data_IF_208132715978
#
_entry.id   IF_208132715978
#
_cell.length_a   1.000
_cell.length_b   1.000
_cell.length_c   1.000
_cell.angle_alpha   90.00
_cell.angle_beta   90.00
_cell.angle_gamma   90.00
#
_symmetry.space_group_name_H-M   'P 1'
#
loop_
_entity.id
_entity.type
_entity.pdbx_description
1 polymer ?
#
# COMPACT_ATOMS: atom_id res chain seq x y z
N UNK A 1 -8.75 -17.02 2.68
CA UNK A 1 -7.78 -15.92 2.97
C UNK A 1 -8.19 -14.46 2.17
N UNK A 2 -7.57 -13.44 2.54
CA UNK A 2 -8.31 -12.25 2.38
C UNK A 2 -6.84 -11.45 2.14
N UNK A 3 -6.02 -10.56 1.02
CA UNK A 3 -5.74 -9.44 0.81
C UNK A 3 -6.44 -8.03 1.04
N UNK A 4 -6.24 -7.30 2.01
CA UNK A 4 -6.64 -5.85 1.92
C UNK A 4 -5.98 -4.88 0.83
N UNK A 5 -6.44 -4.70 0.11
CA UNK A 5 -5.84 -3.43 -1.06
C UNK A 5 -7.02 -2.34 -1.30
N UNK A 6 -6.13 -1.40 -1.60
CA UNK A 6 -6.84 0.38 -1.67
C UNK A 6 -6.29 1.46 -2.41
N UNK A 7 -6.54 2.18 -3.14
CA UNK A 7 -6.29 3.14 -4.32
C UNK A 7 -6.50 4.78 -3.18
N UNK A 8 -5.10 5.71 -3.61
CA UNK A 8 -5.55 7.07 -3.39
C UNK A 8 -5.73 6.57 -1.67
N UNK A 9 -7.12 7.31 -1.11
CA UNK A 9 -7.57 7.26 0.37
C UNK A 9 -7.79 5.85 0.58
N UNK A 10 -8.55 5.32 0.02
CA UNK A 10 -7.95 3.86 0.13
C UNK A 10 -6.98 3.25 0.50
N UNK A 11 -5.67 3.59 -0.17
CA UNK A 11 -4.76 3.07 0.43
C UNK A 11 -4.16 3.71 1.55
N UNK A 12 -4.45 4.26 1.97
CA UNK A 12 -4.33 4.82 3.87
C UNK A 12 -5.38 4.24 4.23
N UNK A 13 -6.69 4.05 3.71
CA UNK A 13 -7.43 2.80 4.42
C UNK A 13 -6.98 1.38 4.97
N UNK A 14 -6.03 0.82 4.27
CA UNK A 14 -5.34 -0.23 3.91
C UNK A 14 -4.56 -0.57 5.40
N UNK A 15 -4.14 0.72 5.87
CA UNK A 15 -3.36 0.34 6.93
C UNK A 15 -4.51 0.99 8.35
N UNK A 16 -5.19 2.30 8.06
CA UNK A 16 -5.62 3.01 8.99
C UNK A 16 -6.87 1.97 9.70
N UNK A 17 -7.39 1.22 8.71
CA UNK A 17 -8.70 0.44 8.99
C UNK A 17 -7.95 -0.99 9.53
N UNK A 18 -7.19 -1.63 8.47
CA UNK A 18 -7.26 -3.16 8.40
C UNK A 18 -5.78 -2.93 9.85
N UNK A 19 -5.27 -2.14 9.99
CA UNK A 19 -4.72 -2.46 11.35
C UNK A 19 -4.73 -1.42 12.08
N UNK A 20 -6.53 -1.21 12.28
CA UNK A 20 -6.70 -0.52 13.61
C UNK A 20 -6.50 -0.99 14.81
N UNK A 21 -6.32 -2.39 15.45
CA UNK A 21 -6.22 -3.00 15.90
C UNK A 21 -5.81 -4.46 15.85
N UNK A 22 -5.25 -5.41 17.25
CA UNK A 22 -5.24 -6.48 16.68
C UNK A 22 -5.93 -8.36 16.50
N UNK A 23 -7.22 -7.86 16.44
CA UNK A 23 -7.96 -8.40 15.86
C UNK A 23 -8.69 -8.22 14.80
N UNK A 24 -8.90 -6.56 13.95
CA UNK A 24 -9.00 -6.38 12.93
C UNK A 24 -7.60 -6.76 12.20
N UNK A 25 -6.22 -6.51 12.39
CA UNK A 25 -5.14 -6.93 11.38
C UNK A 25 -4.95 -8.25 11.46
N UNK A 26 -5.53 -9.02 11.82
CA UNK A 26 -5.17 -11.20 11.69
C UNK A 26 -6.51 -11.81 10.91
N UNK A 27 -7.44 -10.37 10.19
CA UNK A 27 -8.12 -11.19 9.30
C UNK A 27 -7.60 -10.74 7.86
N UNK A 28 -6.14 -10.53 8.09
CA UNK A 28 -5.62 -10.16 6.53
C UNK A 28 -4.48 -11.08 6.74
N UNK A 29 -4.09 -11.68 5.20
CA UNK A 29 -3.07 -12.40 5.06
C UNK A 29 -1.87 -11.29 4.66
N UNK A 30 -2.05 -10.21 4.06
CA UNK A 30 -1.42 -9.38 3.39
C UNK A 30 -2.18 -8.11 2.73
N UNK A 31 -1.59 -6.78 2.75
CA UNK A 31 -2.09 -5.54 2.75
C UNK A 31 -1.15 -5.12 1.46
N UNK A 32 -1.62 -4.18 0.70
CA UNK A 32 -1.81 -3.86 -0.82
C UNK A 32 -2.07 -1.78 -0.84
N UNK A 33 -1.09 -1.47 -0.43
CA UNK A 33 -1.42 -0.15 -0.70
C UNK A 33 -0.76 0.86 -1.99
N UNK A 34 -1.91 1.53 -2.84
CA UNK A 34 -1.18 1.74 -4.23
C UNK A 34 -1.47 3.70 -4.21
N UNK A 35 -0.76 4.22 -4.63
CA UNK A 35 -0.64 5.48 -4.57
C UNK A 35 -1.07 6.62 -3.66
N UNK A 36 -0.42 6.05 -1.90
CA UNK A 36 -0.58 6.85 -1.02
C UNK A 36 0.03 5.54 0.34
N UNK A 37 0.18 5.95 1.31
CA UNK A 37 0.65 5.87 2.91
C UNK A 37 0.13 6.31 3.56
N UNK A 38 -0.51 5.82 4.52
CA UNK A 38 -0.97 6.51 6.26
C UNK A 38 0.05 6.79 7.13
N UNK A 39 0.75 8.29 7.91
CA UNK A 39 1.84 8.58 8.43
C UNK A 39 2.02 9.21 7.79
N UNK A 40 2.05 9.38 6.08
CA UNK A 40 3.18 9.74 5.34
C UNK A 40 3.05 11.34 5.15
N UNK A 41 2.00 12.20 5.33
CA UNK A 41 1.82 13.06 5.24
C UNK A 41 0.65 13.65 6.01
N UNK A 42 0.31 15.61 6.12
CA UNK A 42 -1.45 15.50 6.80
C UNK A 42 -1.66 16.03 5.24
N UNK A 43 -3.05 15.72 5.79
CA UNK A 43 -4.19 15.97 4.75
C UNK A 43 -4.89 17.36 4.99
N UNK A 44 -4.59 18.02 3.88
CA UNK A 44 -5.32 18.95 4.13
C UNK A 44 -6.88 19.54 4.31
N UNK A 45 -7.62 20.20 5.24
CA UNK A 45 -8.77 20.01 5.65
C UNK A 45 -9.48 18.91 6.31
N UNK A 46 -8.18 17.70 6.98
CA UNK A 46 -9.07 16.48 7.58
C UNK A 46 -8.41 16.52 9.01
N UNK A 47 -9.00 17.06 9.70
CA UNK A 47 -8.72 16.79 10.82
C UNK A 47 -8.31 15.71 11.53
N UNK A 48 -8.73 14.44 10.95
CA UNK A 48 -8.08 13.00 11.24
C UNK A 48 -6.28 13.15 11.41
N UNK A 49 -5.78 13.71 10.28
CA UNK A 49 -4.27 13.83 10.02
C UNK A 49 -3.39 14.99 10.58
N UNK A 50 -4.42 15.89 11.44
CA UNK A 50 -3.69 17.05 11.77
C UNK A 50 -3.99 16.88 13.37
N UNK A 51 -2.73 17.31 14.25
CA UNK A 51 -1.18 17.77 14.07
C UNK A 51 -0.63 15.96 13.06
N UNK A 52 0.22 16.75 12.37
CA UNK A 52 0.99 15.74 11.43
C UNK A 52 2.06 14.35 12.53
N UNK A 53 2.51 15.49 13.52
CA UNK A 53 3.58 14.58 14.26
C UNK A 53 2.60 13.49 14.96
N UNK A 54 1.35 13.94 15.62
CA UNK A 54 0.43 13.14 16.25
C UNK A 54 0.12 11.60 15.09
N UNK A 55 -0.35 12.25 13.94
CA UNK A 55 -1.17 10.82 13.12
C UNK A 55 0.57 10.25 12.41
N UNK A 56 1.52 10.60 12.50
CA UNK A 56 2.49 9.74 11.78
C UNK A 56 2.80 8.96 13.22
N UNK A 57 2.58 9.04 14.14
CA UNK A 57 2.93 8.34 15.18
C UNK A 57 1.95 7.90 15.55
N UNK A 58 0.83 7.76 15.58
CA UNK A 58 -0.32 6.49 15.13
C UNK A 58 -0.41 5.81 14.16
N UNK A 59 0.37 6.28 13.41
CA UNK A 59 0.03 5.45 11.81
C UNK A 59 1.47 4.08 12.09
N UNK A 60 2.75 4.64 13.16
CA UNK A 60 4.22 4.27 13.11
C UNK A 60 3.94 2.69 14.27
N UNK A 61 2.47 3.21 15.02
CA UNK A 61 1.66 2.22 16.03
C UNK A 61 0.63 1.30 15.50
N UNK A 62 0.20 1.66 13.99
CA UNK A 62 -1.01 1.08 13.11
C UNK A 62 0.52 -0.09 12.33
N UNK A 63 1.21 0.50 11.60
CA UNK A 63 2.35 -0.46 10.95
C UNK A 63 2.77 -1.98 11.95
N UNK A 64 3.27 -1.44 13.14
CA UNK A 64 3.66 -2.50 14.00
C UNK A 64 2.95 -3.58 14.28
N UNK A 65 1.11 -3.36 13.73
CA UNK A 65 0.47 -4.75 14.08
C UNK A 65 0.44 -5.83 12.67
N UNK A 66 1.78 -5.23 11.58
CA UNK A 66 1.21 -6.50 10.61
C UNK A 66 2.26 -7.29 10.96
N UNK A 67 3.07 -7.63 12.26
CA UNK A 67 3.61 -9.01 12.68
C UNK A 67 4.07 -9.97 11.65
N UNK A 68 4.89 -9.51 11.04
CA UNK A 68 5.40 -10.18 9.73
C UNK A 68 4.37 -10.46 8.31
N UNK A 69 2.98 -10.10 8.65
CA UNK A 69 2.58 -10.26 7.30
C UNK A 69 2.67 -9.28 6.38
N UNK A 70 2.64 -9.80 5.13
CA UNK A 70 3.77 -8.70 3.76
C UNK A 70 2.91 -7.69 3.85
N UNK A 71 3.57 -6.56 3.52
CA UNK A 71 3.10 -5.09 2.81
C UNK A 71 4.14 -4.93 1.36
N UNK A 72 2.49 -4.96 0.84
CA UNK A 72 3.36 -4.23 -0.88
C UNK A 72 2.82 -2.79 -0.94
N UNK A 73 3.61 -1.77 -1.37
CA UNK A 73 3.61 -0.11 -1.15
C UNK A 73 3.67 0.04 -3.17
N UNK A 74 2.64 0.67 -3.59
CA UNK A 74 3.18 1.00 -4.84
C UNK A 74 2.52 2.14 -5.55
N UNK A 75 3.59 2.83 -6.08
CA UNK A 75 3.43 4.43 -6.34
C UNK A 75 3.39 4.91 -7.85
N UNK A 76 2.53 4.99 -8.52
CA UNK A 76 2.77 5.96 -9.84
C UNK A 76 3.50 7.18 -10.06
N UNK A 77 3.50 8.01 -8.85
CA UNK A 77 4.18 9.00 -8.67
C UNK A 77 5.62 8.80 -7.68
N UNK A 78 7.16 8.76 -8.23
CA UNK A 78 7.88 8.48 -7.74
C UNK A 78 8.19 9.69 -6.12
N UNK A 79 8.61 9.05 -5.16
CA UNK A 79 8.57 9.74 -4.01
C UNK A 79 9.03 8.77 -2.98
N UNK A 80 9.73 9.36 -2.15
CA UNK A 80 10.41 8.86 -0.78
C UNK A 80 10.04 8.87 0.36
N UNK A 81 8.95 9.17 0.38
CA UNK A 81 7.99 9.76 1.75
C UNK A 81 7.71 8.29 2.35
N UNK A 82 7.57 7.66 1.60
CA UNK A 82 7.17 6.29 2.43
C UNK A 82 8.14 5.52 2.65
N UNK A 83 9.01 5.34 1.86
CA UNK A 83 10.60 4.71 2.52
C UNK A 83 11.04 5.25 3.52
N UNK A 84 11.19 6.51 3.67
CA UNK A 84 11.88 7.08 4.78
C UNK A 84 10.76 6.65 5.97
N UNK A 85 9.25 6.95 6.24
CA UNK A 85 8.66 6.55 6.88
C UNK A 85 8.72 5.15 7.46
N UNK A 86 8.75 3.84 6.77
CA UNK A 86 8.40 2.56 7.06
C UNK A 86 9.61 1.65 6.49
N UNK A 87 10.90 2.36 6.26
CA UNK A 87 12.78 2.19 6.60
C UNK A 87 12.78 1.89 8.36
N UNK A 88 12.70 2.81 9.01
CA UNK A 88 12.93 2.75 10.56
C UNK A 88 11.98 1.93 11.40
N UNK A 89 10.76 1.49 10.57
CA UNK A 89 9.45 0.56 11.49
C UNK A 89 10.01 -0.77 11.01
N UNK A 90 10.19 -1.11 10.11
CA UNK A 90 9.73 -2.93 9.61
C UNK A 90 11.47 -2.75 9.04
N UNK A 91 11.35 -4.29 9.23
CA UNK A 91 12.69 -5.01 8.73
C UNK A 91 12.65 -4.97 6.80
N UNK A 92 13.72 -4.98 6.24
CA UNK A 92 13.55 -4.89 5.05
C UNK A 92 12.48 -6.08 4.09
N UNK A 93 12.50 -7.55 5.08
CA UNK A 93 11.82 -8.72 4.23
C UNK A 93 10.21 -8.01 4.85
N UNK A 94 9.63 -7.37 5.63
CA UNK A 94 8.30 -7.08 6.01
C UNK A 94 7.81 -6.56 4.99
N UNK A 95 7.87 -5.58 3.78
CA UNK A 95 7.69 -4.56 2.88
C UNK A 95 8.20 -4.45 1.72
N UNK A 96 7.71 -4.06 0.68
CA UNK A 96 7.87 -3.57 -0.43
C UNK A 96 7.71 -2.74 -0.92
N UNK A 97 8.76 -1.62 -1.57
CA UNK A 97 7.72 -0.14 -2.18
C UNK A 97 8.24 -0.25 -3.87
N UNK A 98 7.40 -0.66 -4.34
CA UNK A 98 7.18 -0.25 -6.02
C UNK A 98 7.40 0.93 -7.00
N UNK A 99 7.99 1.60 -7.47
CA UNK A 99 7.77 2.99 -8.63
C UNK A 99 7.00 2.14 -9.42
N UNK A 100 5.72 2.91 -9.92
CA UNK A 100 5.01 1.93 -11.58
C UNK A 100 4.80 3.41 -12.68
N UNK A 101 6.06 2.82 -13.63
CA UNK A 101 6.15 3.79 -14.28
C UNK A 101 4.65 4.14 -15.26
N UNK A 102 3.64 4.52 -14.62
CA UNK A 102 2.35 4.91 -15.45
C UNK A 102 2.14 5.74 -16.85
N UNK A 103 2.97 6.49 -17.05
CA UNK A 103 3.20 6.53 -19.22
C UNK A 103 3.86 5.34 -19.60
N UNK A 104 4.37 4.50 -18.85
CA UNK A 104 4.94 2.67 -19.71
C UNK A 104 3.81 2.40 -19.85
N UNK A 105 3.06 2.29 -18.94
CA UNK A 105 1.78 1.25 -18.89
C UNK A 105 0.48 1.65 -19.62
N UNK A 106 0.52 3.40 -19.29
CA UNK A 106 -1.34 3.81 -19.64
C UNK A 106 -0.67 4.55 -20.69
N UNK A 107 0.68 4.61 -21.21
CA UNK A 107 0.73 5.61 -22.93
C UNK A 107 0.41 7.18 -21.96
N UNK A 108 0.39 8.12 -22.51
CA UNK A 108 0.26 9.61 -21.94
C UNK A 108 -1.22 9.61 -21.97
N UNK A 109 -1.73 10.79 -20.85
CA UNK A 109 -2.85 11.03 -19.90
C UNK A 109 -3.24 12.28 -20.48
N UNK A 110 -4.39 12.83 -20.54
CA UNK A 110 -5.67 11.70 -20.74
C UNK A 110 -5.70 10.71 -21.37
N UNK A 111 -6.08 9.71 -21.33
CA UNK A 111 -6.19 8.72 -22.49
C UNK A 111 -7.83 8.07 -22.38
N UNK A 112 -8.18 7.04 -23.41
CA UNK A 112 -9.43 6.06 -22.71
C UNK A 112 -9.36 5.28 -21.42
N UNK A 113 -7.96 4.98 -20.71
CA UNK A 113 -7.89 4.31 -19.87
C UNK A 113 -8.37 5.39 -18.41
N UNK A 114 -7.66 6.30 -18.52
CA UNK A 114 -7.65 6.98 -17.73
C UNK A 114 -6.96 8.47 -17.49
N UNK A 115 -7.88 9.39 -16.91
CA UNK A 115 -7.49 11.54 -16.88
C UNK A 115 -6.03 11.74 -16.53
N UNK A 116 -5.54 11.26 -15.43
CA UNK A 116 -4.56 10.98 -14.66
C UNK A 116 -3.85 9.95 -14.79
N UNK A 117 -2.33 9.64 -14.42
CA UNK A 117 -1.67 8.91 -13.75
C UNK A 117 -1.82 8.10 -12.21
N UNK A 118 -2.22 9.32 -11.82
CA UNK A 118 -2.80 8.43 -10.66
C UNK A 118 -4.35 8.16 -10.56
N UNK A 119 -4.00 6.58 -11.13
CA UNK A 119 -5.12 6.07 -10.97
C UNK A 119 -4.94 4.31 -10.72
N UNK A 120 -5.74 3.76 -10.95
CA UNK A 120 -5.61 2.11 -10.33
C UNK A 120 -5.93 1.51 -11.49
N UNK A 121 -5.90 1.67 -12.45
CA UNK A 121 -6.68 0.91 -13.90
C UNK A 121 -5.82 0.20 -14.32
N UNK A 122 -4.40 1.12 -14.00
CA UNK A 122 -3.67 0.47 -14.68
C UNK A 122 -3.04 -1.19 -14.54
N UNK A 123 -3.72 -1.87 -13.98
CA UNK A 123 -3.44 -3.44 -13.60
C UNK A 123 -5.03 -4.07 -14.68
N UNK A 124 -5.54 -3.01 -15.34
CA UNK A 124 -6.20 -3.54 -16.30
C UNK A 124 -5.92 -3.98 -17.81
N UNK A 125 -4.53 -3.33 -17.96
CA UNK A 125 -3.49 -3.73 -18.57
C UNK A 125 -2.62 -4.64 -18.36
N UNK A 126 -2.28 -5.40 -19.86
CA UNK A 126 -1.08 -6.46 -19.74
C UNK A 126 0.22 -5.17 -19.03
N UNK A 127 0.88 -5.33 -18.37
CA UNK A 127 2.10 -4.94 -18.24
C UNK A 127 2.87 -5.56 -17.25
N UNK A 128 4.43 -5.38 -17.24
CA UNK A 128 5.20 -5.93 -16.35
C UNK A 128 4.66 -5.40 -15.03
N UNK A 129 4.47 -4.26 -14.74
CA UNK A 129 3.72 -4.12 -13.71
C UNK A 129 2.71 -4.40 -12.76
N UNK A 130 1.88 -4.97 -13.81
CA UNK A 130 0.70 -5.42 -13.19
C UNK A 130 1.13 -7.24 -12.95
N UNK A 131 1.75 -7.87 -13.94
CA UNK A 131 2.73 -8.61 -13.22
C UNK A 131 3.24 -9.14 -12.16
N UNK A 132 3.61 -8.27 -11.82
CA UNK A 132 5.13 -8.30 -10.66
C UNK A 132 4.15 -8.20 -9.47
N UNK A 133 3.06 -7.27 -9.35
CA UNK A 133 1.88 -7.02 -8.50
C UNK A 133 1.18 -8.69 -8.39
N UNK A 134 0.70 -9.15 -9.84
CA UNK A 134 -0.02 -10.30 -9.66
C UNK A 134 0.97 -11.36 -9.18
N UNK A 135 2.05 -11.62 -9.28
CA UNK A 135 3.12 -12.43 -9.12
C UNK A 135 3.04 -12.49 -6.96
N UNK A 136 3.72 -11.47 -6.58
CA UNK A 136 3.25 -10.68 -5.38
C UNK A 136 1.80 -11.57 -4.60
N UNK A 137 0.88 -11.17 -5.10
CA UNK A 137 -0.03 -12.01 -4.43
C UNK A 137 -0.18 -12.98 -4.29
N UNK A 138 -0.03 -13.61 -5.76
CA UNK A 138 0.47 -15.30 -6.16
C UNK A 138 1.35 -15.79 -4.24
N UNK A 139 2.33 -15.46 -4.60
CA UNK A 139 2.95 -15.43 -3.32
C UNK A 139 2.37 -15.49 -2.08
N UNK A 140 1.82 -14.21 -2.21
CA UNK A 140 1.46 -14.17 -0.37
C UNK A 140 -0.04 -15.53 0.20
N UNK A 141 -0.65 -15.69 -0.50
CA UNK A 141 -1.74 -16.65 -0.87
C UNK A 141 -0.87 -17.52 -0.64
N UNK A 142 0.30 -17.81 -1.50
CA UNK A 142 0.64 -19.40 -1.26
C UNK A 142 1.33 -19.44 0.16
N UNK A 143 2.17 -18.88 0.44
CA UNK A 143 3.12 -18.88 1.73
C UNK A 143 2.09 -18.87 3.44
N UNK A 144 1.23 -18.11 3.13
CA UNK A 144 -0.17 -18.00 4.01
C UNK A 144 -0.64 -19.82 4.19
N UNK A 145 -1.00 -20.37 2.89
CA UNK A 145 -1.24 -21.36 2.77
C UNK A 145 -0.42 -22.61 3.75
N UNK A 146 0.88 -22.30 3.56
CA UNK A 146 1.88 -23.01 4.71
C UNK A 146 2.21 -22.92 5.85
N UNK A 147 1.36 -21.85 6.11
CA UNK A 147 1.46 -21.78 8.09
C UNK A 147 0.37 -22.63 8.82
N UNK A 148 0.43 -23.71 9.52
CA UNK A 148 -0.50 -23.75 10.61
C UNK A 148 -0.95 -22.91 11.13
N UNK A 149 -2.32 -23.34 11.02
CA UNK A 149 -3.23 -21.78 11.27
C UNK A 149 -3.59 -21.72 13.40
#
# INVERSE_FOLDING_TARGET
QVLLCGFSRGAIAVSYLGLHDDEIARLWCGFWAHDHFDGTRSWSGQAWSTPFVRYREESAARVKRLQGRPLLVTQGIAGTSTREFLTPLLPPSAWTCRDIDMVAVGGAFPNTLAKDPHNDRWLLRDSPAGEDVRRWWAQVLADTNKKPR
#
